data_IF_372146793115
#
_entry.id   IF_372146793115
#
_cell.length_a   1.000
_cell.length_b   1.000
_cell.length_c   1.000
_cell.angle_alpha   90.00
_cell.angle_beta   90.00
_cell.angle_gamma   90.00
#
_symmetry.space_group_name_H-M   'P 1'
#
loop_
_entity.id
_entity.type
_entity.pdbx_description
1 polymer ?
#
# COMPACT_ATOMS: atom_id res chain seq x y z
N UNK A 1 -8.56 -5.21 11.68
CA UNK A 1 -8.18 -5.83 10.28
C UNK A 1 -7.85 -7.23 9.60
N UNK A 2 -8.55 -7.70 8.61
CA UNK A 2 -8.58 -8.79 8.76
C UNK A 2 -6.85 -9.86 8.21
N UNK A 3 -6.96 -10.76 9.07
CA UNK A 3 -5.64 -11.52 8.81
C UNK A 3 -5.26 -12.04 7.56
N UNK A 4 -6.40 -12.68 6.92
CA UNK A 4 -5.96 -12.91 5.24
C UNK A 4 -6.14 -12.26 4.88
N UNK A 5 -6.98 -11.00 4.76
CA UNK A 5 -6.36 -9.79 3.78
C UNK A 5 -4.94 -9.41 3.69
N UNK A 6 -4.80 -9.09 5.03
CA UNK A 6 -3.39 -8.62 5.22
C UNK A 6 -2.25 -9.52 4.72
N UNK A 7 -2.23 -10.51 4.76
CA UNK A 7 -1.42 -11.50 4.55
C UNK A 7 -1.39 -11.21 2.72
N UNK A 8 -2.44 -11.62 2.49
CA UNK A 8 -2.46 -11.31 0.96
C UNK A 8 -1.95 -10.19 0.52
N UNK A 9 -2.28 -9.34 1.29
CA UNK A 9 -1.73 -8.36 0.54
C UNK A 9 -0.60 -8.14 0.68
N UNK A 10 0.38 -8.30 1.75
CA UNK A 10 1.76 -8.41 2.03
C UNK A 10 2.20 -9.34 1.13
N UNK A 11 2.17 -10.42 0.78
CA UNK A 11 2.61 -11.53 -0.03
C UNK A 11 3.03 -10.77 -1.53
N UNK A 12 2.57 -9.81 -1.95
CA UNK A 12 3.20 -9.06 -3.50
C UNK A 12 4.46 -8.08 -3.23
N UNK A 13 5.61 -8.50 -3.92
CA UNK A 13 7.03 -7.67 -3.93
C UNK A 13 6.47 -6.44 -4.43
N UNK A 14 5.48 -6.39 -5.08
CA UNK A 14 5.19 -4.64 -5.46
C UNK A 14 4.42 -3.95 -4.48
N UNK A 15 3.20 -4.72 -3.97
CA UNK A 15 2.76 -4.05 -2.70
C UNK A 15 3.99 -3.77 -1.75
N UNK A 16 4.54 -4.52 -1.27
CA UNK A 16 5.55 -4.34 -0.09
C UNK A 16 6.15 -2.85 -0.83
N UNK A 17 6.50 -2.44 -1.90
CA UNK A 17 7.56 -1.56 -2.13
C UNK A 17 6.47 -0.47 -2.74
N UNK A 18 5.45 -0.90 -3.21
CA UNK A 18 4.39 1.03 -2.91
C UNK A 18 4.23 1.57 -1.34
N UNK A 19 4.59 0.01 -0.13
CA UNK A 19 4.29 0.77 1.07
C UNK A 19 5.35 1.26 1.29
N UNK A 20 6.52 1.12 0.88
CA UNK A 20 7.84 1.50 1.37
C UNK A 20 8.23 2.85 0.58
N UNK A 21 6.90 3.29 -0.41
CA UNK A 21 7.42 4.31 -1.21
C UNK A 21 6.17 5.53 -0.57
N UNK A 22 5.21 4.94 -0.20
CA UNK A 22 3.76 6.35 0.65
C UNK A 22 4.52 6.30 2.17
N UNK A 23 5.23 5.21 2.61
CA UNK A 23 5.29 5.82 4.27
C UNK A 23 5.84 6.68 4.32
N UNK A 24 6.84 7.53 3.53
CA UNK A 24 7.35 8.75 3.53
C UNK A 24 6.60 9.94 3.34
N UNK A 25 5.55 9.92 2.26
CA UNK A 25 4.97 11.45 2.12
C UNK A 25 3.26 10.28 0.91
N UNK A 26 2.29 10.88 1.37
CA UNK A 26 1.30 10.63 0.29
C UNK A 26 1.13 10.63 -0.81
N UNK A 27 0.84 9.77 -1.25
CA UNK A 27 1.06 9.71 -2.57
C UNK A 27 -0.03 9.66 -3.85
N UNK A 28 -0.09 9.98 -4.94
CA UNK A 28 -1.52 9.84 -5.84
C UNK A 28 -0.35 8.02 -7.33
N UNK A 29 -1.31 7.81 -8.20
CA UNK A 29 -0.91 6.59 -8.49
C UNK A 29 0.26 7.26 -9.51
N UNK A 30 0.13 8.00 -9.81
CA UNK A 30 1.24 8.59 -10.93
C UNK A 30 2.62 9.03 -10.21
N UNK A 31 2.92 9.29 -8.94
CA UNK A 31 4.07 9.26 -8.09
C UNK A 31 4.28 7.93 -7.97
N UNK A 32 3.28 6.87 -7.47
CA UNK A 32 3.68 5.60 -6.92
C UNK A 32 4.71 5.50 -8.39
N UNK A 33 3.72 5.40 -9.63
CA UNK A 33 4.15 4.84 -10.43
C UNK A 33 5.92 5.00 -10.83
N UNK A 34 5.84 6.50 -11.13
CA UNK A 34 7.26 7.29 -11.35
C UNK A 34 8.02 6.72 -10.13
N UNK A 35 7.97 6.51 -9.08
CA UNK A 35 9.10 6.17 -8.00
C UNK A 35 9.00 4.30 -8.22
N UNK A 36 8.31 3.55 -8.38
CA UNK A 36 8.49 2.22 -8.74
C UNK A 36 9.92 2.57 -9.85
N UNK A 37 9.43 2.73 -11.30
CA UNK A 37 9.98 2.36 -12.28
C UNK A 37 11.27 3.45 -11.96
N UNK A 38 11.56 4.44 -11.08
CA UNK A 38 12.99 5.52 -10.90
C UNK A 38 14.19 4.06 -9.68
N UNK A 39 13.27 3.15 -9.13
CA UNK A 39 13.59 2.12 -8.28
C UNK A 39 13.50 0.66 -9.10
N UNK A 40 13.53 0.82 -10.61
CA UNK A 40 13.94 -0.07 -11.78
C UNK A 40 12.84 -1.36 -11.59
N UNK A 41 11.70 -1.65 -10.94
CA UNK A 41 10.70 -2.67 -11.02
C UNK A 41 9.67 -2.38 -12.36
N UNK A 42 10.39 -1.46 -13.26
CA UNK A 42 9.85 -1.34 -14.71
C UNK A 42 8.32 -1.57 -15.00
N UNK A 43 7.26 -0.60 -14.29
CA UNK A 43 5.73 -1.26 -14.40
C UNK A 43 5.22 -0.44 -15.29
N UNK A 44 4.89 -0.83 -15.84
CA UNK A 44 4.21 -0.83 -17.64
C UNK A 44 2.81 0.36 -17.63
N UNK A 45 2.29 -0.52 -16.77
CA UNK A 45 0.64 0.16 -16.42
C UNK A 45 0.01 1.08 -14.80
N UNK A 46 -0.77 1.97 -15.27
CA UNK A 46 -1.22 2.68 -14.17
C UNK A 46 -2.06 1.80 -13.34
N UNK A 47 -2.98 1.26 -14.11
CA UNK A 47 -4.26 0.26 -13.80
C UNK A 47 -3.47 -0.68 -12.52
N UNK A 48 -2.23 -1.68 -12.73
CA UNK A 48 -1.40 -2.28 -12.26
C UNK A 48 -1.24 -1.85 -10.61
N UNK A 49 -0.67 -0.53 -11.09
CA UNK A 49 -0.43 0.32 -9.50
C UNK A 49 -1.50 0.39 -9.07
N UNK A 50 -2.54 0.71 -9.81
CA UNK A 50 -3.82 1.49 -8.74
C UNK A 50 -5.23 0.09 -8.02
N UNK A 51 -4.48 -0.98 -8.96
CA UNK A 51 -5.32 -2.21 -8.41
C UNK A 51 -4.41 -3.00 -7.10
N UNK A 52 -3.21 -2.45 -7.39
CA UNK A 52 -2.56 -2.92 -6.22
C UNK A 52 -2.37 -2.43 -4.89
N UNK A 53 -2.82 -0.72 -5.29
CA UNK A 53 -2.82 -0.09 -3.93
C UNK A 53 -4.56 -0.11 -3.38
N UNK A 54 -5.47 -0.68 -4.12
CA UNK A 54 -7.11 -0.61 -3.70
C UNK A 54 -6.83 -2.17 -2.80
N UNK A 55 -6.12 -3.20 -3.28
CA UNK A 55 -5.76 -4.23 -2.39
C UNK A 55 -5.34 -3.58 -1.00
N UNK A 56 -4.26 -3.09 -0.97
CA UNK A 56 -3.88 -2.37 0.28
C UNK A 56 -4.61 -1.69 1.21
N UNK A 57 -5.67 -0.94 0.73
CA UNK A 57 -6.94 -0.33 0.95
C UNK A 57 -7.79 -0.88 1.74
N UNK A 58 -8.07 -1.90 1.10
CA UNK A 58 -8.35 -3.33 1.25
C UNK A 58 -8.35 -4.27 2.37
N UNK A 59 -7.25 -4.28 2.92
CA UNK A 59 -6.35 -4.64 3.92
C UNK A 59 -6.71 -3.71 5.08
N UNK A 60 -7.06 -3.11 4.80
CA UNK A 60 -6.68 -1.83 5.70
C UNK A 60 -5.14 -1.14 6.12
N UNK A 61 -4.39 -1.62 5.52
CA UNK A 61 -3.09 -1.31 5.77
C UNK A 61 -2.46 0.38 4.96
N UNK A 62 -3.76 0.88 4.06
CA UNK A 62 -3.11 1.97 3.41
C UNK A 62 -4.82 3.13 3.67
N UNK A 63 -4.89 4.08 3.82
CA UNK A 63 -6.40 5.05 3.19
C UNK A 63 -6.12 5.91 2.45
N UNK A 64 -7.17 5.90 1.55
CA UNK A 64 -7.22 6.90 0.71
C UNK A 64 -8.20 8.42 0.74
N UNK A 65 -7.38 9.07 0.41
CA UNK A 65 -8.14 10.34 0.61
C UNK A 65 -7.78 11.74 -0.66
N UNK A 66 -8.95 12.62 -0.56
CA UNK A 66 -8.20 13.72 -1.37
C UNK A 66 -7.69 14.53 -1.01
N UNK A 67 -6.86 14.99 -1.46
CA UNK A 67 -5.74 16.47 -1.57
C UNK A 67 -5.68 17.11 -2.51
N UNK A 68 -5.95 18.40 -2.16
CA UNK A 68 -6.68 19.16 -3.38
C UNK A 68 -5.44 19.62 -4.31
N UNK A 69 -4.14 19.19 -3.93
CA UNK A 69 -3.17 19.37 -5.40
C UNK A 69 -3.01 18.29 -5.93
N UNK A 70 -2.65 17.29 -5.00
CA UNK A 70 -1.90 16.22 -5.83
C UNK A 70 -3.56 14.97 -6.14
N UNK A 71 -5.21 15.36 -6.06
CA UNK A 71 -6.02 14.07 -6.34
C UNK A 71 -5.95 13.56 -5.54
N UNK A 72 -6.28 12.18 -5.54
CA UNK A 72 -6.59 10.86 -4.69
C UNK A 72 -5.26 10.44 -4.75
N UNK A 73 -4.98 10.38 -3.09
CA UNK A 73 -3.97 10.51 -2.73
C UNK A 73 -4.32 8.83 -1.69
N UNK A 74 -2.83 8.12 -2.07
CA UNK A 74 -2.25 7.31 -0.78
C UNK A 74 -2.20 7.70 0.52
N UNK A 75 -2.30 6.81 1.66
CA UNK A 75 -1.08 6.91 2.78
C UNK A 75 -1.14 5.89 3.59
N UNK A 76 0.07 5.42 4.26
CA UNK A 76 0.41 4.30 5.41
C UNK A 76 -0.94 4.73 6.28
N UNK A 77 -1.64 3.71 6.67
CA UNK A 77 -2.54 3.73 8.05
C UNK A 77 -1.64 3.10 9.04
N UNK A 78 -0.46 2.16 9.13
CA UNK A 78 -0.13 1.44 10.15
C UNK A 78 1.48 1.37 9.42
N UNK A 79 2.24 1.72 10.29
CA UNK A 79 4.16 1.36 10.01
C UNK A 79 4.47 0.02 11.05
N UNK A 80 3.83 -0.67 11.92
CA UNK A 80 4.13 -1.61 11.93
C UNK A 80 2.71 -2.31 12.18
N UNK A 81 2.80 -4.17 11.94
CA UNK A 81 1.68 -4.53 12.25
C UNK A 81 2.72 -6.20 12.43
N UNK A 82 1.53 -6.42 13.89
CA UNK A 82 2.39 -7.65 14.48
C UNK A 82 1.08 -8.53 14.49
N UNK A 83 1.55 -10.08 14.30
CA UNK A 83 0.19 -11.15 13.83
C UNK A 83 0.64 -11.94 14.96
N UNK A 84 -0.39 -12.55 16.02
CA UNK A 84 -0.41 -13.56 16.75
C UNK A 84 -1.05 -14.95 15.75
N UNK A 85 0.56 -15.40 15.86
CA UNK A 85 0.20 -16.91 14.21
C UNK A 85 -1.19 -17.88 15.44
N UNK A 86 -0.92 -17.96 16.37
CA UNK A 86 -2.07 -19.10 17.59
C UNK A 86 -3.49 -18.87 17.55
N UNK A 87 -3.55 -16.62 17.59
CA UNK A 87 -4.81 -16.46 17.71
C UNK A 87 -5.48 -15.72 16.30
N UNK A 88 -4.56 -15.82 15.45
CA UNK A 88 -5.05 -14.89 13.89
C UNK A 88 -5.00 -13.70 14.22
N UNK A 89 -4.70 -13.19 15.56
CA UNK A 89 -5.13 -11.56 15.66
C UNK A 89 -4.05 -10.87 15.30
N UNK A 90 -4.50 -9.81 14.59
CA UNK A 90 -4.00 -8.35 14.43
C UNK A 90 -4.08 -7.23 15.24
N UNK A 91 -2.98 -6.71 15.66
CA UNK A 91 -2.28 -5.55 16.03
C UNK A 91 -1.47 -4.67 15.15
N UNK A 92 -2.06 -3.06 15.35
CA UNK A 92 -1.10 -2.24 14.37
C UNK A 92 -0.86 -1.08 15.27
N UNK A 93 0.50 -0.52 15.25
CA UNK A 93 1.20 0.45 15.58
C UNK A 93 1.84 1.54 14.70
#
# INVERSE_FOLDING_TARGET
MDTDKVLKALNSQLRREILKIISDEPMNVMLVLKELNNKGLKVKYRETIYRALEKLVDSGLVEKFYNREKGLCYKLKAKTVKIDLTKGEIEIH
#
